data_IF_835535100938
#
_entry.id   IF_835535100938
#
_cell.length_a   1.000
_cell.length_b   1.000
_cell.length_c   1.000
_cell.angle_alpha   90.00
_cell.angle_beta   90.00
_cell.angle_gamma   90.00
#
_symmetry.space_group_name_H-M   'P 1'
#
loop_
_entity.id
_entity.type
_entity.pdbx_description
1 polymer ?
#
# COMPACT_ATOMS: atom_id res chain seq x y z
N UNK A 1 -6.89 0.91 0.20
CA UNK A 1 -7.03 0.23 -1.56
C UNK A 1 -6.88 -1.22 -1.67
N UNK A 2 -7.83 -1.91 -2.30
CA UNK A 2 -8.36 -3.29 -1.82
C UNK A 2 -7.13 -4.09 -3.22
N UNK A 3 -6.71 -5.72 -2.83
CA UNK A 3 -6.48 -6.39 -3.55
C UNK A 3 -7.05 -6.63 -4.94
N UNK A 4 -8.25 -7.10 -4.78
CA UNK A 4 -9.07 -7.18 -6.04
C UNK A 4 -9.76 -6.18 -6.68
N UNK A 5 -10.42 -4.99 -6.06
CA UNK A 5 -10.46 -3.70 -6.06
C UNK A 5 -10.01 -2.38 -6.65
N UNK A 6 -8.48 -2.63 -6.34
CA UNK A 6 -7.39 -1.53 -6.49
C UNK A 6 -8.30 -0.62 -6.77
N UNK A 7 -9.49 -0.52 -5.94
CA UNK A 7 -9.68 1.11 -5.42
C UNK A 7 -9.88 1.49 -3.59
N UNK A 8 -9.73 2.60 -3.63
CA UNK A 8 -10.37 3.28 -1.91
C UNK A 8 -11.71 2.36 -2.29
N UNK A 9 -12.47 2.19 -0.86
CA UNK A 9 -13.34 1.03 -0.11
C UNK A 9 -13.58 1.49 1.23
N UNK A 10 -14.79 1.67 1.74
CA UNK A 10 -14.64 2.18 2.95
C UNK A 10 -16.03 0.91 3.90
N UNK A 11 -17.29 1.16 2.74
CA UNK A 11 -17.70 0.05 3.16
C UNK A 11 -17.69 -1.56 3.77
N UNK A 12 -18.06 -1.51 4.90
CA UNK A 12 -17.32 -3.22 5.46
C UNK A 12 -18.09 -4.07 4.95
N UNK A 13 -19.36 -4.22 4.15
CA UNK A 13 -19.61 -5.59 4.01
C UNK A 13 -19.20 -5.75 2.41
N UNK A 14 -18.86 -4.37 1.26
CA UNK A 14 -18.31 -4.81 0.34
C UNK A 14 -16.55 -4.85 0.72
N UNK A 15 -15.88 -4.66 1.53
CA UNK A 15 -14.60 -5.08 2.02
C UNK A 15 -14.87 -6.42 2.42
N UNK A 16 -15.81 -7.05 3.25
CA UNK A 16 -15.63 -8.27 3.57
C UNK A 16 -15.52 -9.13 2.18
N UNK A 17 -16.68 -8.73 0.95
CA UNK A 17 -16.73 -10.04 0.20
C UNK A 17 -15.24 -9.27 -0.99
N UNK A 18 -14.93 -8.29 -0.91
CA UNK A 18 -13.21 -7.95 -1.82
C UNK A 18 -12.27 -8.84 -0.75
N UNK A 19 -12.69 -9.09 0.30
CA UNK A 19 -11.26 -10.01 0.77
C UNK A 19 -11.55 -11.07 0.54
N UNK A 20 -12.66 -11.82 0.62
CA UNK A 20 -13.21 -13.51 -0.11
C UNK A 20 -12.60 -13.24 -1.38
N UNK A 21 -13.06 -12.60 -2.37
CA UNK A 21 -12.70 -12.67 -3.85
C UNK A 21 -11.20 -12.75 -4.06
N UNK A 22 -10.59 -12.18 -3.23
CA UNK A 22 -9.14 -12.14 -3.49
C UNK A 22 -7.86 -13.27 -3.00
N UNK A 23 -8.70 -14.12 -2.64
CA UNK A 23 -8.52 -15.89 -2.53
C UNK A 23 -8.20 -15.98 -3.93
N UNK A 24 -9.16 -16.21 -4.72
CA UNK A 24 -9.11 -16.59 -6.08
C UNK A 24 -8.77 -15.63 -7.24
N UNK A 25 -8.46 -14.36 -6.70
CA UNK A 25 -8.35 -13.20 -7.89
C UNK A 25 -6.64 -12.60 -7.79
N UNK A 26 -6.52 -12.50 -9.08
CA UNK A 26 -4.94 -11.91 -9.24
C UNK A 26 -4.89 -10.14 -8.55
N UNK A 27 -3.95 -10.42 -7.31
CA UNK A 27 -3.36 -9.18 -6.49
C UNK A 27 -3.08 -8.02 -7.98
N UNK A 28 -3.82 -7.12 -8.46
CA UNK A 28 -3.64 -5.80 -8.82
C UNK A 28 -3.17 -4.82 -7.73
N UNK A 29 -1.62 -5.17 -7.84
CA UNK A 29 -0.76 -4.26 -6.99
C UNK A 29 -0.42 -2.87 -8.31
N UNK A 30 0.22 -2.78 -9.43
CA UNK A 30 0.02 -1.76 -9.77
C UNK A 30 -1.11 -0.65 -10.13
N UNK A 31 -2.28 -1.24 -10.05
CA UNK A 31 -3.38 -0.52 -10.17
C UNK A 31 -3.99 0.00 -8.49
N UNK A 32 -3.21 -0.37 -7.78
CA UNK A 32 -3.77 -0.05 -6.63
C UNK A 32 -2.71 1.19 -5.78
N UNK A 33 -1.22 0.70 -6.42
CA UNK A 33 -0.17 2.23 -6.30
C UNK A 33 -0.59 3.15 -7.29
N UNK A 34 -1.24 3.05 -8.35
CA UNK A 34 -1.43 3.95 -9.07
C UNK A 34 -2.86 4.86 -8.57
N UNK A 35 -3.58 4.10 -8.40
CA UNK A 35 -4.99 4.92 -7.42
C UNK A 35 -4.38 5.29 -5.89
N UNK A 36 -3.79 5.09 -5.30
CA UNK A 36 -2.56 5.71 -4.25
C UNK A 36 -2.26 6.95 -4.85
N UNK A 37 -1.65 7.11 -5.77
CA UNK A 37 -0.60 8.44 -6.36
C UNK A 37 -1.90 9.03 -6.43
N UNK A 38 -3.03 8.51 -6.99
CA UNK A 38 -4.44 9.42 -7.91
C UNK A 38 -4.57 10.30 -6.62
N UNK A 39 -4.60 9.95 -5.62
CA UNK A 39 -5.21 10.23 -3.92
C UNK A 39 -3.83 11.42 -3.49
N UNK A 40 -2.81 11.70 -4.25
CA UNK A 40 -2.02 12.96 -3.79
C UNK A 40 -1.54 12.88 -2.76
N UNK A 41 -1.12 11.27 -2.03
CA UNK A 41 -0.53 11.29 -0.60
C UNK A 41 0.78 11.98 -1.56
N UNK A 42 1.42 12.68 0.61
CA UNK A 42 2.36 12.72 0.70
C UNK A 42 4.14 11.66 0.79
N UNK A 43 3.23 10.77 0.84
CA UNK A 43 4.10 9.83 0.88
C UNK A 43 3.91 8.48 1.25
N UNK A 44 4.85 7.58 1.59
CA UNK A 44 4.18 6.23 1.51
C UNK A 44 5.30 5.53 2.65
N UNK A 45 4.23 4.54 3.74
CA UNK A 45 5.31 3.72 4.69
C UNK A 45 5.06 2.29 4.51
N UNK A 46 6.00 1.17 3.97
CA UNK A 46 6.25 -0.04 3.99
C UNK A 46 6.38 -0.82 5.39
N UNK A 47 5.20 -0.89 5.59
CA UNK A 47 4.40 -1.83 7.23
C UNK A 47 5.07 -3.24 7.29
N UNK A 48 6.48 -3.68 7.85
CA UNK A 48 6.88 -4.63 7.99
C UNK A 48 8.46 -4.96 7.34
N UNK A 49 9.25 -6.41 7.73
CA UNK A 49 10.29 -6.18 7.14
C UNK A 49 11.00 -5.85 6.21
N UNK A 50 12.00 -5.41 6.00
CA UNK A 50 12.56 -5.55 4.40
C UNK A 50 11.97 -4.29 3.21
N UNK A 51 12.03 -4.73 2.03
CA UNK A 51 11.92 -3.24 1.14
C UNK A 51 11.38 -3.86 0.13
N UNK A 52 10.39 -4.83 0.17
CA UNK A 52 9.80 -5.42 -1.19
C UNK A 52 8.96 -4.48 -1.71
N UNK A 53 7.86 -4.12 -1.24
CA UNK A 53 7.10 -3.14 -1.50
C UNK A 53 7.38 -1.65 -1.97
N UNK A 54 8.57 -1.04 -1.12
CA UNK A 54 9.35 0.28 -1.87
C UNK A 54 10.15 -0.20 -3.09
N UNK A 55 10.70 -1.36 -3.10
CA UNK A 55 11.03 -1.48 -4.61
C UNK A 55 10.40 -1.91 -6.05
N UNK A 56 8.78 -2.38 -5.70
CA UNK A 56 7.68 -2.69 -6.52
C UNK A 56 7.21 -1.43 -6.77
N UNK A 57 7.31 -0.38 -5.58
CA UNK A 57 6.69 0.68 -5.67
C UNK A 57 7.17 1.84 -6.84
N UNK A 58 8.98 1.67 -6.57
CA UNK A 58 9.71 2.54 -7.33
C UNK A 58 10.08 2.32 -8.87
N UNK A 59 9.37 0.70 -9.41
CA UNK A 59 8.87 0.11 -10.75
C UNK A 59 7.96 0.62 -11.07
N UNK A 60 7.06 1.26 -10.68
CA UNK A 60 5.87 1.88 -11.03
C UNK A 60 6.04 3.09 -11.08
N UNK A 61 6.54 4.03 -10.08
CA UNK A 61 6.89 5.45 -10.08
C UNK A 61 7.41 5.62 -9.22
N UNK A 62 8.63 6.46 -9.65
CA UNK A 62 9.74 6.53 -8.79
C UNK A 62 9.94 7.93 -8.01
N UNK A 63 8.98 8.89 -8.11
CA UNK A 63 7.84 9.79 -7.37
C UNK A 63 7.43 9.83 -6.21
N UNK A 64 7.17 9.02 -5.80
CA UNK A 64 6.17 8.38 -4.48
C UNK A 64 7.38 8.02 -3.70
N UNK A 65 7.65 8.90 -2.53
CA UNK A 65 8.89 8.50 -1.71
C UNK A 65 8.27 6.94 -0.76
N UNK A 66 8.66 6.20 -0.05
CA UNK A 66 8.22 5.05 0.64
C UNK A 66 9.37 4.40 1.67
N UNK A 67 8.84 5.05 2.61
CA UNK A 67 9.96 4.55 4.02
C UNK A 67 9.22 3.34 4.24
N UNK A 68 10.85 2.33 4.62
CA UNK A 68 10.50 0.57 5.34
C UNK A 68 10.39 1.29 6.97
N UNK A 69 8.98 0.49 7.58
CA UNK A 69 8.75 0.67 8.71
C UNK A 69 8.88 -0.85 9.46
N UNK A 70 9.85 -1.06 9.76
CA UNK A 70 10.37 -3.19 10.30
C UNK A 70 10.73 -2.88 11.76
N UNK A 71 11.11 -2.17 12.25
CA UNK A 71 11.22 -2.20 14.01
C UNK A 71 10.97 -1.03 14.63
N UNK A 72 10.61 -1.13 16.00
CA UNK A 72 10.30 0.18 16.95
C UNK A 72 11.09 1.00 16.60
N UNK A 73 12.75 1.16 16.66
CA UNK A 73 13.28 2.27 16.07
C UNK A 73 12.79 3.32 14.42
N UNK A 74 12.61 2.57 13.82
CA UNK A 74 11.74 2.87 12.63
C UNK A 74 10.17 3.84 13.00
N UNK A 75 9.56 3.15 13.44
CA UNK A 75 8.28 3.88 14.28
C UNK A 75 8.58 5.27 15.24
N UNK A 76 9.56 5.00 16.28
CA UNK A 76 10.35 6.40 16.46
C UNK A 76 10.76 7.10 15.92
N UNK A 77 11.23 7.59 14.76
CA UNK A 77 11.54 7.91 13.65
C UNK A 77 10.48 8.88 12.83
N UNK A 78 9.68 8.08 12.84
CA UNK A 78 8.40 8.65 12.00
C UNK A 78 7.65 9.56 12.90
N UNK A 79 7.33 8.52 14.55
CA UNK A 79 6.59 9.78 15.08
C UNK A 79 7.23 11.11 15.67
N UNK A 80 8.69 11.15 15.34
CA UNK A 80 9.48 12.64 15.59
C UNK A 80 9.55 13.36 14.45
N UNK A 81 8.95 13.52 13.21
CA UNK A 81 8.43 14.09 12.28
C UNK A 81 7.62 14.94 12.39
#
# INVERSE_FOLDING_TARGET
VTNAGAAAESDPERLRSLLIEQMTAPVRWTDSVKAVIAAEVDGACEVGPGTVLKGLVRRIDRNLDVRPVGTSQDIAAIAAE
#
